data_IF_668470023398
#
_entry.id   IF_668470023398
#
_cell.length_a   1.000
_cell.length_b   1.000
_cell.length_c   1.000
_cell.angle_alpha   90.00
_cell.angle_beta   90.00
_cell.angle_gamma   90.00
#
_symmetry.space_group_name_H-M   'P 1'
#
loop_
_entity.id
_entity.type
_entity.pdbx_description
1 polymer ?
#
# COMPACT_ATOMS: atom_id res chain seq x y z
N UNK A 1 -13.72 -0.25 -13.61
CA UNK A 1 -13.10 -1.89 -14.13
C UNK A 1 -12.72 -1.65 -15.27
N UNK A 2 -11.24 -2.52 -15.53
CA UNK A 2 -10.63 -2.58 -17.15
C UNK A 2 -10.56 -3.95 -17.22
N UNK A 3 -11.17 -4.28 -18.38
CA UNK A 3 -11.64 -5.60 -18.82
C UNK A 3 -10.64 -6.58 -19.39
N UNK A 4 -9.31 -5.87 -19.23
CA UNK A 4 -7.75 -6.59 -19.83
C UNK A 4 -7.46 -7.85 -19.08
N UNK A 5 -8.53 -9.42 -19.24
CA UNK A 5 -7.80 -9.84 -18.39
C UNK A 5 -6.99 -10.91 -18.70
N UNK A 6 -6.61 -11.11 -19.72
CA UNK A 6 -5.17 -11.61 -20.34
C UNK A 6 -4.24 -10.60 -20.02
N UNK A 7 -3.96 -9.52 -20.33
CA UNK A 7 -3.00 -8.55 -19.55
C UNK A 7 -2.62 -8.71 -18.61
N UNK A 8 -3.47 -8.47 -17.38
CA UNK A 8 -3.79 -9.02 -15.70
C UNK A 8 -2.90 -10.23 -15.54
N UNK A 9 -3.44 -11.29 -16.45
CA UNK A 9 -3.13 -12.88 -16.21
C UNK A 9 -1.76 -13.13 -16.39
N UNK A 10 -1.43 -12.49 -17.97
CA UNK A 10 0.39 -12.41 -17.98
C UNK A 10 0.76 -11.84 -17.19
N UNK A 11 0.37 -10.34 -16.44
CA UNK A 11 1.40 -9.20 -15.50
C UNK A 11 1.39 -10.80 -14.35
N UNK A 12 0.37 -11.31 -13.85
CA UNK A 12 0.26 -11.71 -12.52
C UNK A 12 1.15 -13.37 -12.72
N UNK A 13 0.78 -13.78 -13.69
CA UNK A 13 1.73 -14.85 -14.09
C UNK A 13 3.39 -14.61 -14.19
N UNK A 14 3.87 -13.22 -14.85
CA UNK A 14 5.68 -13.54 -14.81
C UNK A 14 5.67 -12.61 -12.96
N UNK A 15 4.83 -11.83 -12.72
CA UNK A 15 4.95 -11.57 -11.39
C UNK A 15 5.21 -12.73 -10.29
N UNK A 16 4.07 -13.35 -10.35
CA UNK A 16 4.55 -15.12 -9.30
C UNK A 16 5.72 -15.88 -9.99
N UNK A 17 5.95 -16.00 -11.17
CA UNK A 17 7.23 -16.45 -11.66
C UNK A 17 8.65 -15.62 -10.67
N UNK A 18 8.49 -14.34 -10.48
CA UNK A 18 9.72 -13.86 -9.62
C UNK A 18 9.66 -14.72 -8.15
N UNK A 19 8.26 -15.41 -7.42
CA UNK A 19 8.31 -15.52 -6.16
C UNK A 19 8.49 -17.20 -5.94
N UNK A 20 7.78 -17.83 -7.19
CA UNK A 20 7.88 -19.14 -7.04
C UNK A 20 8.82 -19.67 -8.22
N UNK A 21 9.15 -20.89 -8.18
CA UNK A 21 10.07 -21.86 -9.25
C UNK A 21 8.60 -22.54 -9.72
N UNK A 22 7.98 -22.61 -10.64
CA UNK A 22 7.07 -22.95 -11.44
C UNK A 22 7.17 -24.57 -11.92
N UNK A 23 8.21 -25.29 -11.82
CA UNK A 23 9.09 -26.16 -12.54
C UNK A 23 8.65 -27.18 -11.13
N UNK A 24 8.41 -26.45 -9.69
CA UNK A 24 8.42 -27.39 -8.95
C UNK A 24 7.18 -26.60 -7.78
N UNK A 25 6.80 -25.72 -8.13
CA UNK A 25 5.42 -25.12 -7.26
C UNK A 25 4.23 -24.92 -7.81
N UNK A 26 2.71 -25.90 -7.99
CA UNK A 26 1.93 -25.80 -8.00
C UNK A 26 1.60 -24.61 -7.31
N UNK A 27 0.57 -23.41 -7.93
CA UNK A 27 0.52 -22.51 -7.67
C UNK A 27 -1.16 -22.11 -7.83
N UNK A 28 -2.25 -21.73 -7.54
CA UNK A 28 -3.48 -21.67 -7.70
C UNK A 28 -3.55 -20.10 -7.14
N UNK A 29 -4.55 -19.36 -7.68
CA UNK A 29 -4.87 -17.67 -7.18
C UNK A 29 -5.86 -17.47 -8.12
N UNK A 30 -6.65 -16.73 -7.36
CA UNK A 30 -8.20 -16.08 -7.52
C UNK A 30 -8.32 -14.74 -7.04
N UNK A 31 -9.37 -14.57 -7.19
CA UNK A 31 -10.52 -13.17 -6.38
C UNK A 31 -8.91 -11.78 -6.49
N UNK A 32 -8.89 -11.71 -7.88
CA UNK A 32 -8.11 -10.45 -8.12
C UNK A 32 -8.76 -9.30 -8.14
N UNK A 33 -8.57 -8.12 -7.44
CA UNK A 33 -9.06 -6.92 -7.60
C UNK A 33 -7.54 -6.28 -8.21
N UNK A 34 -8.30 -5.32 -9.70
CA UNK A 34 -7.21 -4.40 -9.85
C UNK A 34 -7.51 -2.71 -10.63
N UNK A 35 -6.95 -1.68 -10.55
CA UNK A 35 -7.47 -0.49 -10.68
C UNK A 35 -6.89 0.53 -10.72
N UNK A 36 -6.60 1.47 -11.84
CA UNK A 36 -5.54 2.97 -11.32
C UNK A 36 -6.69 3.48 -10.34
N UNK A 37 -5.24 4.19 -9.36
CA UNK A 37 -5.94 5.34 -8.59
C UNK A 37 -5.51 6.14 -8.93
N UNK A 38 -6.23 7.66 -9.16
CA UNK A 38 -5.45 8.77 -9.01
C UNK A 38 -5.47 9.14 -7.60
N UNK A 39 -4.66 10.34 -7.30
CA UNK A 39 -4.80 10.76 -5.79
C UNK A 39 -3.91 12.01 -6.00
N UNK A 40 -4.59 12.90 -5.70
CA UNK A 40 -4.58 14.82 -5.47
C UNK A 40 -3.59 15.34 -4.10
N UNK A 41 -2.60 15.84 -4.37
CA UNK A 41 -2.48 16.80 -2.90
C UNK A 41 -4.01 17.34 -2.18
N UNK A 42 -3.84 17.23 -1.05
CA UNK A 42 -5.02 18.34 -0.16
C UNK A 42 -4.58 19.69 -0.01
N UNK A 43 -2.89 20.14 -0.02
CA UNK A 43 -3.11 21.03 -0.48
C UNK A 43 -1.64 21.35 -1.37
N UNK A 44 -1.92 21.05 -2.78
CA UNK A 44 -0.96 21.65 -3.34
C UNK A 44 0.34 22.07 -3.84
N UNK A 45 -0.04 23.53 -2.77
CA UNK A 45 0.85 24.63 -2.64
C UNK A 45 2.17 24.61 -1.31
N UNK A 46 1.58 23.95 -0.57
CA UNK A 46 2.57 23.37 0.54
C UNK A 46 2.90 21.68 0.49
N UNK A 47 3.67 21.29 -0.24
CA UNK A 47 4.36 19.86 -0.44
C UNK A 47 4.54 19.37 1.27
N UNK A 48 4.80 20.22 2.17
CA UNK A 48 5.08 20.08 3.92
C UNK A 48 3.70 19.72 4.44
N UNK A 49 2.45 20.11 3.89
CA UNK A 49 1.31 20.14 4.54
C UNK A 49 0.95 18.52 4.80
N UNK A 50 0.59 18.68 6.18
CA UNK A 50 0.68 16.93 6.97
C UNK A 50 -0.57 16.65 6.41
N UNK A 51 -1.68 16.89 5.76
CA UNK A 51 -2.85 16.41 5.34
C UNK A 51 -2.29 15.83 4.12
N UNK A 52 -1.46 15.90 3.61
CA UNK A 52 -0.51 15.57 1.95
C UNK A 52 0.31 14.18 2.50
N UNK A 53 -0.36 13.29 3.92
CA UNK A 53 -0.10 12.32 4.46
C UNK A 53 -0.92 11.04 4.13
N UNK A 54 -0.63 10.07 3.93
CA UNK A 54 -1.48 9.02 3.92
C UNK A 54 -1.54 8.52 5.12
N UNK A 55 -3.10 8.05 5.48
CA UNK A 55 -2.81 7.74 6.66
C UNK A 55 -2.34 5.81 6.55
N UNK A 56 -1.59 5.75 7.73
CA UNK A 56 -1.11 4.12 8.23
C UNK A 56 -2.05 3.15 8.41
N UNK A 57 -2.36 2.43 7.32
CA UNK A 57 -3.24 1.37 7.48
C UNK A 57 -2.75 0.00 6.66
N UNK A 58 -3.55 -0.98 7.17
CA UNK A 58 -3.27 -2.65 6.82
C UNK A 58 -4.46 -2.39 5.94
N UNK A 59 -4.18 -3.13 4.34
CA UNK A 59 -5.15 -3.73 3.59
C UNK A 59 -6.53 -4.41 3.55
N UNK A 60 -5.74 -5.78 4.64
CA UNK A 60 -6.71 -6.74 5.12
C UNK A 60 -6.12 -8.40 4.87
N UNK A 61 -6.74 -8.75 4.75
CA UNK A 61 -6.16 -10.95 4.59
C UNK A 61 -5.89 -10.80 3.33
N UNK A 62 -5.27 -9.83 2.22
CA UNK A 62 -4.51 -10.36 1.14
C UNK A 62 -3.36 -11.28 0.90
N UNK A 63 -3.20 -11.76 0.95
CA UNK A 63 -1.46 -12.45 0.45
C UNK A 63 -1.12 -11.89 -0.64
N UNK A 64 -0.99 -11.07 -1.59
CA UNK A 64 -0.36 -10.31 -1.89
C UNK A 64 -0.88 -9.04 -2.87
N UNK A 65 -0.66 -7.82 -2.06
CA UNK A 65 -0.83 -6.59 -2.38
C UNK A 65 0.40 -5.83 -3.81
N UNK A 66 0.07 -5.15 -4.75
CA UNK A 66 0.80 -4.34 -5.24
C UNK A 66 0.79 -3.53 -5.84
N UNK A 67 1.77 -2.08 -6.12
CA UNK A 67 1.23 -1.30 -6.67
C UNK A 67 2.76 -0.99 -8.07
N UNK A 68 2.08 -0.51 -9.12
CA UNK A 68 2.89 0.48 -9.63
C UNK A 68 2.54 1.56 -10.07
N UNK A 69 3.98 2.56 -10.07
CA UNK A 69 3.89 3.93 -10.21
C UNK A 69 3.70 4.81 -11.64
N UNK A 70 2.65 5.40 -12.00
CA UNK A 70 2.47 5.50 -13.31
C UNK A 70 2.69 6.62 -13.35
N UNK A 71 2.97 8.11 -12.87
CA UNK A 71 3.32 9.30 -12.87
C UNK A 71 4.70 9.45 -13.22
N UNK A 72 4.94 10.37 -14.37
CA UNK A 72 6.27 10.38 -14.89
C UNK A 72 6.90 11.53 -13.59
N UNK A 73 8.25 11.71 -13.62
CA UNK A 73 8.64 12.74 -13.06
C UNK A 73 7.76 13.23 -11.85
N UNK A 74 7.07 12.41 -10.93
CA UNK A 74 7.05 12.63 -9.59
C UNK A 74 8.23 13.05 -8.39
N UNK A 75 7.61 13.41 -7.59
CA UNK A 75 8.45 13.98 -6.50
C UNK A 75 8.53 12.65 -6.09
N UNK A 76 10.02 12.50 -5.93
CA UNK A 76 10.48 10.99 -5.07
C UNK A 76 9.74 10.59 -3.56
N UNK A 77 9.68 11.62 -2.75
CA UNK A 77 8.72 11.33 -1.22
C UNK A 77 7.62 11.01 -2.29
N UNK A 78 6.60 10.82 -2.74
CA UNK A 78 5.15 10.67 -3.00
C UNK A 78 4.82 9.25 -3.49
N UNK A 79 6.04 8.09 -2.68
CA UNK A 79 6.20 6.68 -2.83
C UNK A 79 5.03 6.29 -1.78
N UNK A 80 5.56 5.02 -1.16
CA UNK A 80 5.22 4.34 -0.47
C UNK A 80 5.92 4.02 0.66
N UNK A 81 6.01 3.68 2.37
CA UNK A 81 6.58 3.25 3.33
C UNK A 81 5.81 2.19 3.74
N UNK A 82 6.51 1.15 3.88
CA UNK A 82 6.10 0.07 5.27
C UNK A 82 6.66 0.31 6.23
N UNK A 83 5.54 0.20 7.27
CA UNK A 83 5.62 0.91 8.60
C UNK A 83 5.46 -0.08 9.94
N UNK A 84 6.50 -0.16 10.66
CA UNK A 84 6.29 -0.95 12.14
C UNK A 84 5.51 -0.46 13.09
N UNK A 85 4.25 -1.65 14.03
CA UNK A 85 4.13 -0.69 15.23
C UNK A 85 5.64 -0.67 16.02
N UNK A 86 5.79 0.68 17.51
CA UNK A 86 6.39 0.59 18.24
C UNK A 86 6.32 0.37 19.66
N UNK A 87 6.75 0.66 20.51
CA UNK A 87 6.62 0.54 21.86
C UNK A 87 5.72 0.89 22.16
N UNK A 88 4.82 2.16 21.62
CA UNK A 88 4.15 2.37 22.30
C UNK A 88 2.61 2.16 21.47
N UNK A 89 2.91 1.55 20.25
CA UNK A 89 1.49 1.17 20.08
C UNK A 89 0.59 0.48 20.39
N UNK A 90 -0.61 0.85 20.82
CA UNK A 90 -1.75 0.35 21.58
C UNK A 90 -3.04 -0.47 20.37
N UNK A 91 -3.44 -1.21 19.96
CA UNK A 91 -4.43 -1.48 19.01
C UNK A 91 -5.60 -1.23 19.24
N UNK A 92 -6.37 0.11 18.53
CA UNK A 92 -7.28 0.89 18.80
C UNK A 92 -8.12 0.79 17.67
N UNK A 93 -9.45 -0.25 18.23
CA UNK A 93 -10.30 -1.02 17.85
C UNK A 93 -11.53 0.31 17.07
N UNK A 94 -11.43 1.30 18.18
CA UNK A 94 -12.06 2.87 18.02
C UNK A 94 -12.08 3.72 16.76
N UNK A 95 -10.39 3.58 16.33
CA UNK A 95 -9.89 4.54 14.83
C UNK A 95 -9.95 3.55 13.97
N UNK A 96 -10.12 2.37 14.25
CA UNK A 96 -10.60 1.87 13.00
C UNK A 96 -11.97 2.11 12.05
N UNK A 97 -13.06 2.78 12.80
CA UNK A 97 -14.07 3.13 11.91
C UNK A 97 -14.41 4.45 11.44
N UNK A 98 -13.32 5.07 12.16
CA UNK A 98 -12.45 6.74 11.79
C UNK A 98 -11.66 6.72 10.39
N UNK A 99 -10.86 5.54 10.69
CA UNK A 99 -10.30 5.76 9.70
C UNK A 99 -10.72 5.28 8.06
N UNK A 100 -11.79 4.19 8.14
CA UNK A 100 -12.64 3.67 7.53
C UNK A 100 -13.33 5.21 6.84
N UNK A 101 -13.97 5.58 7.72
CA UNK A 101 -14.65 6.86 7.00
C UNK A 101 -14.23 7.93 6.83
N UNK A 102 -13.00 8.37 7.18
CA UNK A 102 -12.69 9.37 6.48
C UNK A 102 -11.45 9.04 4.84
N UNK A 103 -11.06 7.77 5.03
CA UNK A 103 -10.96 7.14 3.96
C UNK A 103 -11.66 6.98 2.30
N UNK A 104 -13.09 6.51 2.69
CA UNK A 104 -13.85 6.72 1.83
C UNK A 104 -14.48 7.87 1.56
N UNK A 105 -14.70 8.80 2.16
CA UNK A 105 -15.05 10.13 1.99
C UNK A 105 -14.40 10.87 0.51
N UNK A 106 -14.43 11.05 -0.54
CA UNK A 106 -14.27 11.79 -1.45
C UNK A 106 -13.22 13.44 -1.10
N UNK A 107 -11.79 13.26 -1.20
CA UNK A 107 -11.41 14.75 -0.68
C UNK A 107 -12.26 16.27 -0.87
N UNK A 108 -12.67 16.33 -1.73
CA UNK A 108 -14.01 17.35 -2.50
C UNK A 108 -14.96 17.26 -1.28
N UNK A 109 -15.47 16.21 -0.70
CA UNK A 109 -16.86 16.13 0.27
C UNK A 109 -16.06 16.68 1.55
N UNK A 110 -14.75 16.05 1.95
CA UNK A 110 -14.11 16.31 3.22
C UNK A 110 -14.64 17.78 3.68
N UNK A 111 -15.53 17.95 5.29
CA UNK A 111 -15.56 19.12 5.61
C UNK A 111 -14.39 19.91 6.49
N UNK A 112 -14.07 21.07 7.19
CA UNK A 112 -13.22 21.36 7.54
C UNK A 112 -12.78 20.39 9.25
N UNK A 113 -14.19 20.15 9.41
CA UNK A 113 -13.93 19.32 11.02
C UNK A 113 -12.91 17.79 10.48
N UNK A 114 -13.77 17.55 8.91
CA UNK A 114 -12.71 16.12 8.64
C UNK A 114 -11.45 16.44 8.69
N UNK A 115 -11.32 17.28 7.98
CA UNK A 115 -9.65 17.59 7.78
C UNK A 115 -8.53 17.62 9.47
N UNK A 116 -9.44 18.50 10.05
CA UNK A 116 -9.31 18.40 11.26
C UNK A 116 -9.11 17.20 11.98
N UNK A 117 -9.77 16.04 12.16
CA UNK A 117 -9.91 15.03 11.96
C UNK A 117 -9.28 14.36 11.89
N UNK A 118 -8.89 14.19 10.30
CA UNK A 118 -7.52 13.31 9.55
C UNK A 118 -6.02 13.96 10.32
N UNK A 119 -5.90 15.11 10.19
CA UNK A 119 -4.79 15.77 11.02
C UNK A 119 -4.42 15.25 12.34
N UNK A 120 -5.58 15.42 13.29
CA UNK A 120 -5.34 14.76 14.32
C UNK A 120 -4.62 13.52 14.29
N UNK A 121 -5.77 12.45 13.29
CA UNK A 121 -5.19 11.06 13.40
C UNK A 121 -4.33 10.39 12.60
N UNK A 122 -3.62 11.25 11.94
CA UNK A 122 -2.35 11.07 11.28
C UNK A 122 -1.10 11.33 12.21
N UNK A 123 -1.41 12.35 12.77
CA UNK A 123 -0.24 12.42 13.83
C UNK A 123 -0.21 11.63 15.14
N UNK A 124 -1.45 11.00 15.49
CA UNK A 124 -1.70 9.93 16.23
C UNK A 124 -0.68 8.84 15.96
N UNK A 125 -0.63 8.56 14.59
CA UNK A 125 -0.46 7.07 13.99
C UNK A 125 0.79 7.10 13.47
N UNK A 126 1.51 8.34 13.51
CA UNK A 126 2.54 8.52 12.94
C UNK A 126 3.24 8.63 14.39
N UNK A 127 3.00 8.45 15.55
CA UNK A 127 3.34 8.20 17.35
C UNK A 127 3.67 7.49 17.48
N UNK A 128 2.64 5.92 17.21
CA UNK A 128 2.83 4.97 17.18
C UNK A 128 3.49 4.01 16.33
N UNK A 129 3.96 4.38 15.04
CA UNK A 129 4.39 3.60 14.32
C UNK A 129 5.83 4.32 14.10
N UNK A 130 6.99 3.32 13.75
CA UNK A 130 7.95 3.64 12.57
C UNK A 130 8.36 3.49 11.26
N UNK A 131 9.28 3.73 10.29
CA UNK A 131 9.43 4.26 9.07
C UNK A 131 10.24 2.86 9.26
N UNK A 132 10.04 1.27 8.48
CA UNK A 132 10.64 0.31 8.38
C UNK A 132 11.49 0.44 7.08
N UNK A 133 10.97 0.85 5.97
CA UNK A 133 11.24 0.57 4.52
C UNK A 133 10.63 1.82 3.64
N UNK A 134 11.11 2.87 3.10
CA UNK A 134 10.56 4.08 1.98
C UNK A 134 11.27 3.50 0.96
N UNK A 135 9.80 3.47 -0.11
CA UNK A 135 10.35 3.19 -1.53
C UNK A 135 10.02 4.58 -2.18
N UNK A 136 11.10 4.93 -2.86
CA UNK A 136 10.32 6.24 -3.77
C UNK A 136 9.66 6.37 -4.45
N UNK A 137 8.68 7.10 -5.57
CA UNK A 137 8.32 7.17 -6.15
C UNK A 137 9.09 6.96 -7.90
N UNK A 138 9.50 6.00 -8.19
CA UNK A 138 9.63 6.04 -9.56
C UNK A 138 8.95 5.06 -10.52
N UNK A 139 9.22 6.08 -11.68
CA UNK A 139 8.25 5.81 -13.00
C UNK A 139 8.19 4.47 -12.96
N UNK A 140 7.26 3.48 -13.89
CA UNK A 140 7.51 2.19 -13.85
C UNK A 140 8.02 1.28 -12.72
N UNK A 141 8.31 1.54 -11.44
CA UNK A 141 8.33 0.68 -10.33
C UNK A 141 7.30 0.31 -9.54
N UNK A 142 7.51 -1.47 -9.95
CA UNK A 142 6.25 -1.94 -8.75
C UNK A 142 7.19 -2.64 -7.29
N UNK A 143 6.11 -1.96 -6.79
CA UNK A 143 6.28 -2.63 -5.33
C UNK A 143 5.61 -3.80 -4.78
N UNK A 144 5.57 -4.88 -3.97
CA UNK A 144 4.90 -5.70 -3.62
C UNK A 144 4.48 -5.65 -2.07
N UNK A 145 4.01 -6.09 -1.31
CA UNK A 145 3.91 -6.71 0.31
C UNK A 145 2.62 -7.63 0.68
N UNK A 146 2.49 -7.78 1.92
CA UNK A 146 0.75 -8.71 2.03
C UNK A 146 0.20 -7.60 2.84
N UNK A 147 -0.91 -7.69 2.45
CA UNK A 147 -1.84 -6.73 3.03
C UNK A 147 -2.16 -6.62 4.52
N UNK A 148 -1.53 -7.79 5.74
CA UNK A 148 -1.17 -7.35 6.77
C UNK A 148 -0.11 -6.28 7.19
N UNK A 149 0.55 -6.25 6.14
CA UNK A 149 1.89 -5.37 6.56
C UNK A 149 1.07 -3.85 6.45
N UNK A 150 1.53 -3.11 7.78
CA UNK A 150 0.99 -1.58 7.73
C UNK A 150 1.87 -0.69 6.66
N UNK A 151 1.48 0.31 6.00
CA UNK A 151 1.59 1.03 5.01
C UNK A 151 1.03 2.47 4.67
N UNK A 152 2.19 3.06 4.28
CA UNK A 152 1.17 4.64 3.77
C UNK A 152 1.69 5.01 2.51
N UNK A 153 1.23 6.15 1.93
CA UNK A 153 1.62 6.50 1.14
C UNK A 153 2.07 8.53 2.16
N UNK A 154 3.68 8.27 1.14
CA UNK A 154 4.27 9.40 2.26
C UNK A 154 3.86 10.52 2.08
N UNK A 155 3.44 10.81 0.47
CA UNK A 155 2.99 12.12 0.21
C UNK A 155 2.07 12.09 -1.00
N UNK A 156 0.79 12.45 -0.85
CA UNK A 156 -0.14 12.99 -2.09
C UNK A 156 0.36 13.79 -3.08
N UNK A 157 1.59 14.68 -2.34
CA UNK A 157 1.98 15.63 -3.43
C UNK A 157 2.85 15.25 -4.67
N UNK A 158 2.80 14.88 -5.19
CA UNK A 158 3.44 14.10 -6.17
C UNK A 158 4.26 15.51 -7.13
N UNK A 159 4.28 16.51 -7.07
CA UNK A 159 4.80 17.90 -7.94
C UNK A 159 4.24 17.47 -9.25
N UNK A 160 3.52 16.79 -9.72
CA UNK A 160 1.99 17.12 -10.50
C UNK A 160 0.75 17.10 -10.04
N UNK A 161 -0.44 17.38 -11.27
CA UNK A 161 -1.46 17.88 -10.49
C UNK A 161 -2.26 16.47 -9.82
N UNK A 162 -1.83 15.30 -10.35
CA UNK A 162 -2.17 14.31 -10.15
C UNK A 162 -1.27 12.89 -10.11
N UNK A 163 -1.59 12.28 -9.11
CA UNK A 163 -0.41 10.55 -8.71
C UNK A 163 -1.11 9.85 -9.01
N UNK A 164 -0.63 9.03 -10.18
CA UNK A 164 -1.62 7.75 -10.42
C UNK A 164 -0.89 6.50 -10.52
N UNK A 165 -1.13 5.77 -9.87
CA UNK A 165 -0.84 4.23 -9.48
C UNK A 165 -1.46 3.03 -10.16
N UNK A 166 -0.77 1.97 -10.68
CA UNK A 166 -1.56 0.91 -10.79
C UNK A 166 -1.83 0.04 -9.33
N UNK A 167 -3.20 -0.24 -8.94
CA UNK A 167 -2.92 -0.87 -7.67
C UNK A 167 -3.67 -2.75 -7.75
N UNK A 168 -2.98 -3.08 -7.07
CA UNK A 168 -3.92 -4.76 -7.56
C UNK A 168 -3.61 -5.41 -5.79
N UNK A 169 -4.77 -6.27 -5.85
CA UNK A 169 -4.86 -6.91 -4.52
C UNK A 169 -5.47 -8.77 -4.92
N UNK A 170 -4.49 -9.23 -4.44
CA UNK A 170 -4.66 -10.96 -5.17
C UNK A 170 -5.24 -11.61 -3.19
N UNK A 171 -6.87 -12.00 -3.56
CA UNK A 171 -7.67 -12.38 -2.24
C UNK A 171 -7.12 -13.85 -2.22
N UNK A 172 -7.24 -14.16 -3.02
CA UNK A 172 -6.78 -15.89 -2.69
C UNK A 172 -5.30 -16.11 -3.32
N UNK A 173 -4.19 -17.20 -2.99
CA UNK A 173 -3.27 -17.85 -2.99
C UNK A 173 -3.09 -19.33 -2.47
N UNK A 174 -2.97 -20.24 -3.10
CA UNK A 174 -2.73 -21.06 -2.18
C UNK A 174 -1.03 -22.04 -3.51
N UNK A 175 -0.18 -22.54 -2.37
CA UNK A 175 1.43 -22.80 -3.25
C UNK A 175 1.66 -24.28 -2.35
N UNK A 176 2.37 -25.04 -2.96
CA UNK A 176 2.71 -26.57 -2.30
C UNK A 176 4.30 -26.20 -2.06
N UNK A 177 4.96 -24.96 -1.69
CA UNK A 177 5.94 -24.15 -1.63
C UNK A 177 5.39 -22.55 -0.63
N UNK A 178 6.30 -22.27 0.09
CA UNK A 178 6.42 -21.15 0.91
C UNK A 178 6.76 -20.02 -0.12
N UNK A 179 6.08 -18.62 0.23
CA UNK A 179 6.52 -17.71 -0.41
C UNK A 179 8.24 -16.94 0.21
N UNK A 180 8.72 -16.51 -0.73
CA UNK A 180 9.83 -16.40 -0.36
C UNK A 180 10.01 -15.14 0.89
N UNK A 181 9.35 -14.44 0.92
CA UNK A 181 9.03 -13.98 2.92
C UNK A 181 8.77 -14.56 3.37
N UNK A 182 8.28 -15.91 3.17
CA UNK A 182 8.17 -17.16 4.65
C UNK A 182 8.99 -18.05 4.97
N UNK A 183 9.45 -18.23 3.83
CA UNK A 183 11.27 -18.91 4.16
C UNK A 183 11.90 -17.81 4.73
N UNK A 184 12.22 -16.71 4.48
CA UNK A 184 13.39 -15.42 5.31
C UNK A 184 12.88 -15.88 6.54
N UNK A 185 11.11 -15.67 6.59
CA UNK A 185 10.71 -15.86 8.73
C UNK A 185 11.20 -17.30 9.26
N UNK A 186 10.84 -18.52 8.12
CA UNK A 186 11.05 -19.18 8.95
C UNK A 186 12.98 -19.56 9.35
N UNK A 187 13.68 -19.29 8.83
CA UNK A 187 15.20 -19.38 8.47
C UNK A 187 15.47 -17.90 10.11
N UNK A 188 14.80 -17.22 10.06
CA UNK A 188 15.55 -16.19 10.99
C UNK A 188 14.77 -16.95 12.10
N UNK A 189 14.07 -17.83 12.25
CA UNK A 189 13.64 -18.46 13.89
C UNK A 189 14.09 -19.61 14.10
N UNK A 190 14.58 -20.35 12.81
CA UNK A 190 15.40 -21.61 13.05
C UNK A 190 17.04 -21.06 13.64
N UNK A 191 17.55 -19.81 13.29
CA UNK A 191 18.70 -19.83 13.65
C UNK A 191 19.17 -18.68 15.00
N UNK A 192 17.84 -19.14 15.62
CA UNK A 192 18.08 -18.69 17.29
C UNK A 192 17.95 -20.01 17.83
#
# INVERSE_FOLDING_TARGET
>A
HINHTLFFKTFLTRLFALYFDYSHTKLRWSDVGMYFQKTSAFDPKDKNNILNTGLIHQDGNFPLVGLVYLTKDACKDSGTSIMLPNKKYKHRPELADEKVRLHKIPQEKLTKKDLEDRKKLILSLNENFEESIRFNNKFNRLITYTGTDFHKCNSFYSGQDERLTLVFFVGKMKSNSQTPLQRLKNQLIQGK
#
